data_IF_268278919748
#
_entry.id   IF_268278919748
#
_cell.length_a   1.000
_cell.length_b   1.000
_cell.length_c   1.000
_cell.angle_alpha   90.00
_cell.angle_beta   90.00
_cell.angle_gamma   90.00
#
_symmetry.space_group_name_H-M   'P 1'
#
loop_
_entity.id
_entity.type
_entity.pdbx_description
1 polymer ?
#
# COMPACT_ATOMS: atom_id res chain seq x y z
N UNK A 1 62.71 -16.42 -11.64
CA UNK A 1 60.89 -16.30 -11.37
C UNK A 1 60.31 -16.04 -10.36
N UNK A 2 59.76 -14.79 -10.06
CA UNK A 2 59.43 -14.07 -8.85
C UNK A 2 57.89 -14.41 -8.61
N UNK A 3 57.62 -14.42 -7.80
CA UNK A 3 56.10 -15.35 -6.90
C UNK A 3 55.30 -14.07 -6.91
N UNK A 4 54.36 -14.26 -6.95
CA UNK A 4 53.29 -13.53 -6.93
C UNK A 4 52.79 -12.87 -6.03
N UNK A 5 52.48 -13.45 -4.65
CA UNK A 5 52.53 -13.51 -3.47
C UNK A 5 53.45 -12.83 -3.10
N UNK A 6 54.52 -11.69 -3.18
CA UNK A 6 54.87 -10.79 -3.25
C UNK A 6 54.73 -9.51 -3.44
N UNK A 7 53.56 -9.36 -4.17
CA UNK A 7 52.60 -8.28 -4.32
C UNK A 7 51.40 -8.12 -4.07
N UNK A 8 50.95 -8.55 -3.32
CA UNK A 8 49.87 -8.80 -2.73
C UNK A 8 49.79 -8.03 -0.99
N UNK A 9 48.91 -7.61 -1.23
CA UNK A 9 48.83 -6.56 0.10
C UNK A 9 48.17 -7.76 1.46
N UNK A 10 48.55 -7.71 2.49
CA UNK A 10 48.41 -8.81 3.45
C UNK A 10 46.62 -8.59 3.71
N UNK A 11 46.19 -7.12 3.50
CA UNK A 11 44.82 -7.30 3.59
C UNK A 11 43.74 -7.80 2.60
N UNK A 12 44.81 -8.30 1.40
CA UNK A 12 43.68 -9.06 0.19
C UNK A 12 44.11 -10.26 0.29
N UNK A 13 44.52 -11.13 1.45
CA UNK A 13 44.57 -12.46 1.87
C UNK A 13 43.18 -12.70 1.81
N UNK A 14 43.53 -14.87 2.21
CA UNK A 14 42.33 -15.07 2.48
C UNK A 14 42.14 -15.36 3.80
N UNK A 15 43.26 -14.91 4.26
CA UNK A 15 42.81 -14.99 6.04
C UNK A 15 42.23 -13.47 6.64
N UNK A 16 42.99 -12.59 5.77
CA UNK A 16 42.30 -11.28 5.96
C UNK A 16 40.73 -11.36 5.72
N UNK A 17 40.21 -11.69 5.06
CA UNK A 17 38.53 -12.29 4.59
C UNK A 17 38.30 -12.78 5.60
N UNK A 18 38.69 -13.84 5.93
CA UNK A 18 38.12 -14.66 7.07
C UNK A 18 38.15 -13.81 8.53
N UNK A 19 39.02 -13.14 8.76
CA UNK A 19 38.87 -12.51 9.80
C UNK A 19 38.04 -11.36 9.80
N UNK A 20 37.90 -10.49 8.78
CA UNK A 20 37.29 -9.61 8.79
C UNK A 20 35.67 -9.83 8.36
N UNK A 21 35.12 -11.41 7.88
CA UNK A 21 33.52 -11.70 7.69
C UNK A 21 33.49 -12.95 8.71
N UNK A 22 34.90 -13.18 10.18
CA UNK A 22 34.38 -14.14 10.92
C UNK A 22 33.37 -13.82 11.79
N UNK A 23 32.94 -12.55 12.29
CA UNK A 23 31.70 -12.09 13.00
C UNK A 23 30.70 -11.82 12.09
N UNK A 24 30.42 -12.71 11.36
CA UNK A 24 29.54 -12.92 10.48
C UNK A 24 28.23 -11.64 10.83
N UNK A 25 27.57 -11.12 10.02
CA UNK A 25 26.40 -10.65 10.69
C UNK A 25 25.42 -11.48 11.16
N UNK A 26 25.03 -11.75 12.03
CA UNK A 26 24.03 -13.22 11.97
C UNK A 26 22.81 -12.76 11.30
N UNK A 27 22.24 -13.76 10.50
CA UNK A 27 21.29 -13.83 10.24
C UNK A 27 19.68 -13.38 11.24
N UNK A 28 19.08 -12.65 11.32
CA UNK A 28 18.06 -12.21 11.93
C UNK A 28 17.61 -13.72 11.67
N UNK A 29 16.55 -13.81 13.21
CA UNK A 29 15.99 -15.01 13.09
C UNK A 29 15.17 -15.25 12.70
N UNK A 30 14.03 -15.70 12.90
CA UNK A 30 12.70 -16.02 12.34
C UNK A 30 11.59 -15.34 13.23
N UNK A 31 10.61 -14.38 12.36
CA UNK A 31 9.66 -14.15 13.31
C UNK A 31 9.17 -14.38 14.32
N UNK A 32 8.82 -15.95 14.04
CA UNK A 32 9.00 -16.82 15.15
C UNK A 32 9.29 -16.70 16.34
N UNK A 33 10.62 -16.71 16.83
CA UNK A 33 11.84 -16.60 17.85
C UNK A 33 11.81 -15.08 18.41
N UNK A 34 11.29 -14.16 18.05
CA UNK A 34 11.36 -12.88 18.03
C UNK A 34 10.54 -12.80 19.61
N UNK A 35 10.90 -12.00 20.90
CA UNK A 35 10.73 -12.16 22.10
C UNK A 35 9.52 -11.12 21.95
N UNK A 36 8.78 -11.49 22.95
CA UNK A 36 7.21 -10.45 22.43
C UNK A 36 7.84 -9.39 23.76
N UNK A 37 8.88 -8.26 23.17
CA UNK A 37 8.71 -7.07 23.97
C UNK A 37 7.58 -5.97 23.89
N UNK A 38 7.71 -5.64 25.18
CA UNK A 38 6.37 -4.68 25.34
C UNK A 38 7.67 -3.48 25.35
N UNK A 39 7.71 -2.83 24.38
CA UNK A 39 7.87 -1.63 23.91
C UNK A 39 7.49 -0.33 24.31
N UNK A 40 7.74 0.64 24.13
CA UNK A 40 7.07 1.95 23.95
C UNK A 40 6.21 1.69 22.67
N UNK A 41 4.24 1.81 22.63
CA UNK A 41 3.91 2.03 21.65
C UNK A 41 4.91 3.28 20.43
N UNK A 42 4.89 2.54 19.31
CA UNK A 42 5.29 3.23 17.98
C UNK A 42 4.61 4.01 17.16
N UNK A 43 4.40 5.44 17.75
CA UNK A 43 2.96 6.29 16.97
C UNK A 43 3.63 6.36 15.67
N UNK A 44 2.81 6.06 14.64
CA UNK A 44 3.03 6.75 13.20
C UNK A 44 3.85 7.90 13.29
N UNK A 45 4.82 7.95 12.26
CA UNK A 45 5.27 9.39 11.65
C UNK A 45 4.34 10.10 11.45
N UNK A 46 4.38 11.33 11.74
CA UNK A 46 3.31 12.44 11.40
C UNK A 46 3.00 12.49 10.06
N UNK A 47 1.82 12.43 9.28
CA UNK A 47 1.36 12.52 8.14
C UNK A 47 2.02 13.76 7.71
N UNK A 48 3.17 14.36 7.19
CA UNK A 48 3.05 15.78 7.02
C UNK A 48 2.66 15.86 5.33
N UNK A 49 1.68 16.59 5.18
CA UNK A 49 1.35 16.97 4.08
C UNK A 49 2.44 17.77 3.39
N UNK A 50 2.46 17.96 2.31
CA UNK A 50 3.86 18.59 1.73
C UNK A 50 2.73 19.38 0.93
N UNK A 51 3.54 20.48 0.92
CA UNK A 51 2.58 21.97 0.24
C UNK A 51 2.79 21.14 -1.35
N UNK A 52 1.27 21.36 -1.59
CA UNK A 52 0.61 20.81 -2.78
C UNK A 52 2.01 21.76 -3.87
N UNK A 53 1.69 21.22 -5.08
CA UNK A 53 2.52 22.01 -6.44
C UNK A 53 1.62 23.14 -6.52
N UNK A 54 2.50 24.75 -6.35
CA UNK A 54 2.20 25.65 -6.67
C UNK A 54 0.56 25.91 -8.29
N UNK A 55 -0.01 26.38 -7.64
CA UNK A 55 -1.00 26.10 -9.09
C UNK A 55 -0.74 26.94 -9.95
N UNK A 56 -0.81 26.42 -11.30
CA UNK A 56 -0.46 27.51 -12.59
C UNK A 56 -1.26 28.65 -12.28
N UNK A 57 -0.52 29.94 -12.36
CA UNK A 57 -1.64 30.82 -13.17
C UNK A 57 -2.41 29.95 -14.32
N UNK A 58 -3.68 30.46 -13.92
CA UNK A 58 -4.36 30.56 -15.63
C UNK A 58 -3.68 31.53 -16.40
N UNK A 59 -3.33 31.15 -17.58
CA UNK A 59 -3.14 31.56 -18.48
C UNK A 59 -4.25 32.97 -18.57
N UNK A 60 -3.50 34.26 -18.71
CA UNK A 60 -4.76 35.36 -19.56
C UNK A 60 -5.19 35.06 -20.66
N UNK A 61 -6.58 35.27 -21.32
CA UNK A 61 -7.19 34.86 -22.07
C UNK A 61 -7.28 36.22 -22.52
N UNK A 62 -7.11 36.43 -23.86
CA UNK A 62 -7.30 37.76 -24.51
C UNK A 62 -8.92 37.59 -24.93
N UNK A 63 -9.13 38.97 -25.55
CA UNK A 63 -10.76 39.20 -25.33
C UNK A 63 -11.69 38.57 -26.03
N UNK A 64 -10.92 37.65 -26.98
CA UNK A 64 -11.78 36.83 -27.65
C UNK A 64 -11.39 35.24 -27.62
N UNK A 65 -11.20 34.88 -26.99
CA UNK A 65 -10.50 33.53 -26.42
C UNK A 65 -12.28 33.07 -26.44
N UNK A 66 -13.41 31.86 -27.31
CA UNK A 66 -14.15 31.36 -26.60
C UNK A 66 -14.14 31.00 -25.47
N UNK A 67 -14.45 30.84 -24.43
CA UNK A 67 -15.50 30.42 -23.41
C UNK A 67 -15.80 28.74 -23.77
N UNK A 68 -15.10 27.57 -24.28
CA UNK A 68 -15.29 26.61 -24.14
C UNK A 68 -16.72 26.35 -23.23
N UNK A 69 -18.15 26.51 -23.52
CA UNK A 69 -19.28 25.96 -22.90
C UNK A 69 -18.82 24.81 -21.99
N UNK A 70 -18.72 24.69 -21.17
CA UNK A 70 -18.38 23.24 -20.63
C UNK A 70 -19.53 22.40 -20.54
N UNK A 71 -19.49 21.31 -21.71
CA UNK A 71 -20.12 20.64 -22.01
C UNK A 71 -20.91 19.91 -21.35
N UNK A 72 -22.29 19.86 -21.75
CA UNK A 72 -23.40 19.54 -21.36
C UNK A 72 -23.42 18.48 -19.70
N UNK A 73 -23.83 19.00 -18.64
CA UNK A 73 -24.09 18.10 -17.90
C UNK A 73 -25.34 17.31 -17.99
N UNK A 74 -24.49 16.11 -18.35
CA UNK A 74 -25.12 15.00 -18.53
C UNK A 74 -26.50 14.71 -17.40
N UNK A 75 -27.62 14.38 -17.47
CA UNK A 75 -28.28 14.17 -16.06
C UNK A 75 -28.19 12.59 -15.82
N UNK A 76 -27.84 13.04 -14.59
CA UNK A 76 -27.33 11.31 -13.77
C UNK A 76 -28.20 10.82 -13.89
N UNK A 77 -28.77 9.75 -14.56
CA UNK A 77 -29.72 8.47 -14.05
C UNK A 77 -29.19 7.24 -13.37
N UNK A 78 -30.25 6.92 -12.00
CA UNK A 78 -29.77 6.05 -11.34
C UNK A 78 -29.80 4.73 -11.69
N UNK A 79 -29.24 3.52 -11.73
CA UNK A 79 -29.45 2.34 -12.40
C UNK A 79 -29.98 1.59 -11.72
N UNK A 80 -30.62 1.72 -10.07
CA UNK A 80 -31.50 0.81 -9.56
C UNK A 80 -32.78 1.39 -9.49
N UNK A 81 -32.92 2.55 -9.34
CA UNK A 81 -34.77 3.42 -9.20
C UNK A 81 -35.01 4.34 -10.73
N UNK A 82 -34.05 3.92 -11.54
CA UNK A 82 -33.85 5.28 -12.85
C UNK A 82 -34.42 6.71 -12.23
N UNK A 83 -33.77 6.96 -11.31
CA UNK A 83 -34.24 9.05 -11.09
C UNK A 83 -33.40 9.68 -11.62
N UNK A 84 -33.25 10.45 -11.88
CA UNK A 84 -32.33 11.78 -12.36
C UNK A 84 -32.04 12.20 -10.80
N UNK A 85 -30.76 12.69 -11.22
CA UNK A 85 -30.61 13.60 -10.06
C UNK A 85 -29.07 13.03 -9.16
N UNK A 86 -29.14 11.92 -9.17
CA UNK A 86 -28.28 10.85 -8.33
C UNK A 86 -28.09 9.42 -9.15
N UNK A 87 -26.59 8.65 -8.56
CA UNK A 87 -26.19 7.39 -8.75
C UNK A 87 -26.68 6.40 -8.14
N UNK A 88 -26.23 5.23 -8.67
CA UNK A 88 -26.29 4.15 -7.44
C UNK A 88 -25.57 3.93 -6.20
N UNK A 89 -24.84 5.52 -6.06
CA UNK A 89 -23.97 5.03 -4.61
C UNK A 89 -24.99 6.05 -3.90
N UNK A 90 -25.63 7.14 -3.86
CA UNK A 90 -26.32 7.43 -3.37
C UNK A 90 -28.16 7.34 -3.63
N UNK A 91 -27.91 6.57 -4.12
CA UNK A 91 -29.78 5.63 -3.97
C UNK A 91 -30.28 5.98 -2.68
N UNK A 92 -31.50 6.51 -2.33
CA UNK A 92 -31.97 5.96 -1.35
C UNK A 92 -32.93 4.47 -1.44
N UNK A 93 -33.22 3.69 -2.44
CA UNK A 93 -33.31 2.41 -2.42
C UNK A 93 -32.36 1.53 -3.17
N UNK A 94 -31.06 1.06 -1.88
CA UNK A 94 -29.77 0.23 -2.73
C UNK A 94 -31.05 -1.03 -2.65
N UNK A 95 -30.46 -1.73 -3.95
CA UNK A 95 -30.92 -3.20 -4.22
C UNK A 95 -29.50 -4.02 -3.08
N UNK A 96 -29.51 -4.55 -2.49
CA UNK A 96 -28.62 -5.52 -1.96
C UNK A 96 -27.85 -6.18 -2.93
N UNK A 97 -27.00 -5.77 -3.07
CA UNK A 97 -26.07 -6.10 -4.49
C UNK A 97 -25.96 -7.69 -3.87
N UNK A 98 -25.72 -8.65 -5.11
CA UNK A 98 -25.46 -10.19 -4.64
C UNK A 98 -24.10 -10.52 -4.06
N UNK A 99 -23.06 -9.72 -4.07
CA UNK A 99 -22.02 -9.88 -3.57
C UNK A 99 -22.08 -10.00 -2.31
N UNK A 100 -22.80 -9.31 -1.34
CA UNK A 100 -23.26 -9.08 0.18
C UNK A 100 -23.66 -10.46 0.51
N UNK A 101 -24.06 -11.46 -0.36
CA UNK A 101 -25.06 -12.63 0.19
C UNK A 101 -23.77 -13.63 0.06
N UNK A 102 -23.05 -13.74 -0.60
CA UNK A 102 -21.84 -14.45 -0.20
C UNK A 102 -20.90 -14.79 0.58
N UNK A 103 -20.93 -13.60 1.37
CA UNK A 103 -20.26 -13.35 2.55
C UNK A 103 -21.26 -14.25 3.68
N UNK A 104 -22.20 -13.79 4.15
CA UNK A 104 -23.36 -14.40 4.93
C UNK A 104 -23.41 -16.32 5.33
N UNK A 105 -23.08 -17.04 4.05
CA UNK A 105 -23.18 -18.03 3.92
C UNK A 105 -21.45 -18.84 4.62
N UNK A 106 -20.77 -18.09 4.43
CA UNK A 106 -19.41 -18.39 5.25
C UNK A 106 -19.14 -18.42 6.47
N UNK A 107 -20.08 -17.60 7.14
CA UNK A 107 -19.92 -17.60 9.13
C UNK A 107 -20.60 -19.07 9.56
N UNK A 108 -21.44 -19.73 8.39
CA UNK A 108 -22.13 -20.83 9.30
C UNK A 108 -21.32 -21.72 9.09
N UNK A 109 -20.57 -22.34 8.45
CA UNK A 109 -19.46 -23.20 8.02
C UNK A 109 -18.87 -23.28 9.38
N UNK A 110 -17.75 -21.89 9.79
CA UNK A 110 -16.90 -21.99 10.68
C UNK A 110 -17.41 -21.74 12.36
N UNK A 111 -18.36 -22.00 12.67
CA UNK A 111 -18.82 -22.28 13.91
C UNK A 111 -19.79 -24.10 14.01
N UNK A 112 -19.44 -24.29 12.74
CA UNK A 112 -19.77 -25.96 13.07
C UNK A 112 -18.30 -26.40 13.18
N UNK A 113 -17.45 -26.19 12.85
CA UNK A 113 -16.07 -26.68 12.11
C UNK A 113 -15.52 -26.82 14.05
N UNK A 114 -15.67 -25.90 15.13
CA UNK A 114 -15.29 -25.79 16.27
C UNK A 114 -16.26 -26.94 17.73
N UNK A 115 -17.05 -27.43 17.25
CA UNK A 115 -17.93 -28.41 17.76
C UNK A 115 -17.31 -29.74 17.60
N UNK A 116 -16.45 -30.07 16.88
CA UNK A 116 -16.32 -31.67 16.52
C UNK A 116 -14.25 -31.73 16.94
N UNK A 117 -13.93 -31.14 18.06
CA UNK A 117 -12.93 -31.88 17.86
C UNK A 117 -13.09 -32.39 19.22
N UNK A 118 -12.50 -33.48 19.76
CA UNK A 118 -12.11 -33.87 21.06
C UNK A 118 -11.00 -33.18 21.95
#
# INVERSE_FOLDING_TARGET
RERVANYVDSRLTVRAYIVTYSESTKPLPDQAIWPSVRGPEIEPPEILVQVGRAKKHAREKELNELLRKRKNKQTVKCINCSGIGHNKRSCKNPVESSFQVAKSLNTTQSERQSQLQP
#
